data_IF_919465086165
#
_entry.id   IF_919465086165
#
_cell.length_a   1.000
_cell.length_b   1.000
_cell.length_c   1.000
_cell.angle_alpha   90.00
_cell.angle_beta   90.00
_cell.angle_gamma   90.00
#
_symmetry.space_group_name_H-M   'P 1'
#
loop_
_entity.id
_entity.type
_entity.pdbx_description
1 polymer ?
#
# COMPACT_ATOMS: atom_id res chain seq x y z
N UNK A 1 16.22 -0.26 -6.26
CA UNK A 1 16.07 0.78 -6.04
C UNK A 1 15.99 1.91 -6.94
N UNK A 2 16.10 1.53 -8.05
CA UNK A 2 16.31 2.83 -9.12
C UNK A 2 14.12 3.78 -9.67
N UNK A 3 13.32 2.72 -8.83
CA UNK A 3 12.26 3.18 -8.75
C UNK A 3 12.12 4.25 -8.22
N UNK A 4 11.00 5.37 -9.04
CA UNK A 4 11.10 6.51 -8.63
C UNK A 4 9.77 6.93 -7.39
N UNK A 5 9.46 7.46 -6.43
CA UNK A 5 8.45 7.56 -5.88
C UNK A 5 6.71 8.21 -7.04
N UNK A 6 7.17 8.70 -7.94
CA UNK A 6 5.97 8.73 -8.88
C UNK A 6 5.81 7.88 -9.48
N UNK A 7 6.42 6.80 -10.13
CA UNK A 7 6.04 4.83 -10.19
C UNK A 7 5.22 4.60 -9.27
N UNK A 8 5.33 4.20 -8.04
CA UNK A 8 5.39 3.59 -6.71
C UNK A 8 3.66 4.51 -6.32
N UNK A 9 3.36 5.75 -7.48
CA UNK A 9 2.34 6.09 -6.79
C UNK A 9 1.12 5.89 -8.11
N UNK A 10 1.95 5.49 -9.27
CA UNK A 10 1.24 5.00 -10.62
C UNK A 10 0.66 3.58 -10.25
N UNK A 11 1.74 2.61 -9.94
CA UNK A 11 1.04 1.24 -9.62
C UNK A 11 0.44 1.31 -8.46
N UNK A 12 -0.21 1.86 -7.94
CA UNK A 12 -1.14 1.45 -6.38
C UNK A 12 -1.96 2.55 -7.27
N UNK A 13 -2.41 3.28 -8.60
CA UNK A 13 -3.91 3.37 -9.01
C UNK A 13 -3.79 2.53 -10.30
N UNK A 14 -3.08 1.87 -10.34
CA UNK A 14 -3.16 0.71 -11.22
C UNK A 14 -3.73 -0.35 -11.18
N UNK A 15 -3.20 -2.03 -11.79
CA UNK A 15 -4.17 -2.89 -11.38
C UNK A 15 -2.43 -4.10 -11.12
N UNK A 16 -2.66 -5.31 -10.88
CA UNK A 16 -1.62 -6.45 -10.77
C UNK A 16 -0.66 -6.85 -11.89
N UNK A 17 -1.56 -6.46 -13.08
CA UNK A 17 -0.86 -7.31 -14.50
C UNK A 17 -0.29 -5.59 -14.79
N UNK A 18 -0.21 -4.76 -14.38
CA UNK A 18 0.05 -3.16 -14.91
C UNK A 18 1.73 -3.21 -13.59
N UNK A 19 1.33 -3.79 -12.50
CA UNK A 19 2.60 -4.05 -11.92
C UNK A 19 3.40 -5.42 -12.04
N UNK A 20 3.24 -6.15 -12.38
CA UNK A 20 3.56 -7.68 -13.14
C UNK A 20 4.46 -6.86 -14.00
N UNK A 21 4.09 -6.03 -15.29
CA UNK A 21 4.90 -5.66 -16.29
C UNK A 21 5.60 -4.60 -16.16
N UNK A 22 5.12 -3.80 -15.46
CA UNK A 22 6.11 -2.23 -15.30
C UNK A 22 7.24 -2.20 -14.26
N UNK A 23 7.04 -3.10 -12.97
CA UNK A 23 7.54 -3.07 -11.99
C UNK A 23 8.64 -4.49 -11.91
N UNK A 24 7.84 -5.67 -11.57
CA UNK A 24 8.61 -6.99 -12.17
C UNK A 24 9.32 -7.20 -13.53
N UNK A 25 8.55 -6.89 -14.90
CA UNK A 25 9.02 -7.30 -15.65
C UNK A 25 10.14 -6.39 -16.47
N UNK A 26 10.39 -5.87 -15.19
CA UNK A 26 11.78 -4.46 -15.94
C UNK A 26 12.59 -5.62 -16.13
N UNK A 27 13.19 -6.71 -15.02
CA UNK A 27 13.77 -7.55 -15.78
C UNK A 27 13.95 -9.17 -15.40
N UNK A 28 14.47 -9.81 -15.83
CA UNK A 28 14.09 -11.97 -16.54
C UNK A 28 13.74 -12.18 -15.02
N UNK A 29 15.05 -11.78 -14.22
CA UNK A 29 14.93 -11.88 -12.94
C UNK A 29 13.96 -12.01 -11.84
N UNK A 30 13.32 -10.73 -11.89
CA UNK A 30 12.66 -9.81 -11.17
C UNK A 30 11.08 -10.73 -11.94
N UNK A 31 10.56 -10.55 -13.21
CA UNK A 31 9.63 -11.49 -13.84
C UNK A 31 9.51 -12.93 -13.31
N UNK A 32 10.62 -13.63 -13.11
CA UNK A 32 10.66 -15.13 -12.54
C UNK A 32 10.15 -15.29 -11.53
N UNK A 33 10.30 -14.39 -10.26
CA UNK A 33 10.03 -14.06 -8.76
C UNK A 33 8.48 -14.40 -8.66
N UNK A 34 8.13 -13.83 -9.76
CA UNK A 34 6.41 -13.49 -9.67
C UNK A 34 5.45 -14.46 -10.97
N UNK A 35 6.29 -15.69 -11.80
CA UNK A 35 5.74 -16.09 -12.43
C UNK A 35 4.53 -16.75 -12.46
N UNK A 36 4.65 -17.66 -11.13
CA UNK A 36 3.66 -18.47 -10.56
C UNK A 36 2.51 -17.78 -9.76
N UNK A 37 2.54 -16.41 -9.43
CA UNK A 37 1.37 -15.86 -8.78
C UNK A 37 0.63 -15.14 -9.95
N UNK A 38 -0.79 -15.45 -9.33
CA UNK A 38 -1.58 -14.01 -10.17
C UNK A 38 -1.61 -12.78 -10.04
N UNK A 39 -2.38 -12.14 -10.82
CA UNK A 39 -2.33 -10.42 -10.70
C UNK A 39 -2.81 -10.05 -9.57
N UNK A 40 -3.77 -10.82 -8.90
CA UNK A 40 -4.41 -10.42 -7.33
C UNK A 40 -3.67 -10.24 -6.26
N UNK A 41 -2.64 -11.62 -6.16
CA UNK A 41 -1.56 -11.89 -5.50
C UNK A 41 -0.76 -10.74 -5.76
N UNK A 42 -0.40 -10.22 -6.98
CA UNK A 42 0.98 -9.52 -6.79
C UNK A 42 0.22 -8.32 -6.69
N UNK A 43 -1.25 -7.90 -6.47
CA UNK A 43 -1.65 -6.17 -6.28
C UNK A 43 -1.55 -6.37 -4.89
N UNK A 44 -2.01 -7.52 -4.47
CA UNK A 44 -2.26 -7.60 -2.67
C UNK A 44 -1.03 -7.60 -2.08
N UNK A 45 0.38 -7.11 -2.35
CA UNK A 45 1.60 -7.14 -2.06
C UNK A 45 1.12 -5.39 -1.35
N UNK A 46 1.77 -5.83 0.09
CA UNK A 46 1.46 -4.43 0.96
C UNK A 46 2.48 -4.27 1.23
N UNK A 47 2.71 -2.57 1.26
CA UNK A 47 3.90 -1.62 2.00
C UNK A 47 3.97 -1.85 3.49
N UNK A 48 4.78 -1.98 4.42
CA UNK A 48 5.22 -2.00 5.49
C UNK A 48 4.43 -1.42 6.15
N UNK A 49 3.97 -0.24 6.21
CA UNK A 49 3.45 0.79 6.90
C UNK A 49 2.03 0.14 7.37
N UNK A 50 1.61 -0.71 6.51
CA UNK A 50 0.40 -1.25 6.81
C UNK A 50 0.38 -3.22 7.55
N UNK A 51 1.37 -2.93 7.73
CA UNK A 51 1.75 -4.59 8.60
C UNK A 51 2.16 -4.35 9.86
N UNK A 52 1.31 -4.65 10.54
CA UNK A 52 1.44 -4.37 12.30
C UNK A 52 2.74 -5.14 12.55
N UNK A 53 3.01 -6.71 12.03
CA UNK A 53 3.89 -6.66 12.90
C UNK A 53 5.88 -6.58 12.58
N UNK A 54 5.69 -5.69 11.13
CA UNK A 54 6.18 -5.04 10.57
C UNK A 54 6.35 -3.33 11.47
N UNK A 55 5.47 -2.81 12.03
CA UNK A 55 5.46 -1.80 12.42
C UNK A 55 5.87 -2.29 13.81
N UNK A 56 5.30 -3.13 14.53
CA UNK A 56 5.85 -3.28 16.01
C UNK A 56 7.67 -3.99 15.93
N UNK A 57 7.84 -4.76 14.98
CA UNK A 57 9.21 -5.26 14.75
C UNK A 57 10.52 -3.84 15.21
N UNK A 58 9.89 -2.72 14.07
CA UNK A 58 10.46 -1.42 14.59
C UNK A 58 10.39 -0.60 15.57
N UNK A 59 8.51 -0.56 16.18
CA UNK A 59 8.77 0.06 17.49
C UNK A 59 9.39 -0.29 18.95
N UNK A 60 9.87 -1.91 18.29
CA UNK A 60 10.77 -2.75 20.05
C UNK A 60 11.85 -2.43 19.59
N UNK A 61 12.49 -2.28 18.33
CA UNK A 61 13.83 -1.71 18.41
C UNK A 61 14.77 -0.03 18.73
N UNK A 62 13.40 0.61 18.25
CA UNK A 62 13.41 1.62 18.85
C UNK A 62 13.43 2.02 20.17
N UNK A 63 12.67 1.40 20.76
CA UNK A 63 12.32 1.38 22.42
C UNK A 63 13.77 0.60 22.68
N UNK A 64 14.51 -0.36 22.69
CA UNK A 64 15.77 -0.86 22.53
C UNK A 64 17.11 0.06 22.27
N UNK A 65 16.92 0.78 21.21
CA UNK A 65 17.71 1.73 21.23
C UNK A 65 18.39 2.81 21.92
N UNK A 66 19.50 2.37 22.66
CA UNK A 66 20.10 3.81 23.76
C UNK A 66 21.43 4.77 22.80
N UNK A 67 21.32 5.99 23.38
CA UNK A 67 22.23 6.86 23.18
C UNK A 67 21.87 7.25 21.32
N UNK A 68 20.72 7.45 21.18
CA UNK A 68 20.76 8.61 19.90
C UNK A 68 19.19 7.94 19.62
N UNK A 69 18.82 9.37 19.23
CA UNK A 69 17.31 9.38 18.88
C UNK A 69 17.43 8.26 17.42
N UNK A 70 15.79 7.45 17.50
CA UNK A 70 14.99 6.76 16.22
C UNK A 70 14.44 7.69 15.48
N UNK A 71 14.19 7.31 14.53
CA UNK A 71 13.21 7.65 13.10
C UNK A 71 12.61 7.08 12.94
N UNK A 72 11.45 6.32 12.45
CA UNK A 72 10.82 5.02 11.75
C UNK A 72 10.06 5.81 10.62
N UNK A 73 10.52 5.18 9.40
CA UNK A 73 10.20 5.74 7.97
C UNK A 73 8.61 4.87 7.76
N UNK A 74 7.60 4.60 8.46
CA UNK A 74 6.40 4.46 7.55
C UNK A 74 6.41 4.52 6.66
N UNK A 75 6.41 3.03 5.31
CA UNK A 75 5.88 3.82 3.89
C UNK A 75 4.83 3.02 3.97
N UNK A 76 3.54 4.12 3.88
CA UNK A 76 1.90 3.79 3.44
C UNK A 76 1.33 4.03 2.05
N UNK A 77 0.30 3.34 2.01
CA UNK A 77 -0.46 4.17 0.96
C UNK A 77 -1.71 5.51 1.43
N UNK A 78 -1.50 6.58 0.86
CA UNK A 78 -2.38 7.65 1.29
C UNK A 78 -4.04 6.96 0.69
N UNK A 79 -4.90 7.40 1.39
CA UNK A 79 -6.19 6.90 1.23
C UNK A 79 -6.86 5.85 1.25
N UNK A 80 -5.81 4.15 1.61
CA UNK A 80 -5.61 3.01 2.58
C UNK A 80 -6.55 2.92 2.58
N UNK A 81 -7.86 1.93 1.82
CA UNK A 81 -9.31 1.54 2.88
C UNK A 81 -10.21 2.08 2.11
N UNK A 82 -9.87 2.87 0.84
CA UNK A 82 -10.97 4.25 0.78
C UNK A 82 -11.31 3.46 -1.10
N UNK A 83 -10.92 2.55 -1.38
CA UNK A 83 -11.03 1.98 -2.49
C UNK A 83 -10.60 3.35 -3.92
N UNK A 84 -11.78 3.58 -5.00
CA UNK A 84 -11.33 4.25 -6.30
C UNK A 84 -11.48 5.81 -6.09
N UNK A 85 -12.31 6.15 -4.35
CA UNK A 85 -12.60 7.02 -3.72
C UNK A 85 -11.20 8.03 -3.73
N UNK A 86 -10.19 7.32 -3.06
CA UNK A 86 -8.76 8.38 -2.84
C UNK A 86 -7.39 7.28 -2.90
N UNK A 87 -7.81 5.98 -2.48
CA UNK A 87 -6.42 5.39 -2.53
C UNK A 87 -5.67 5.31 -3.84
N UNK A 88 -4.35 6.09 -3.68
CA UNK A 88 -3.21 6.27 -4.61
C UNK A 88 -3.51 7.56 -5.10
N UNK A 89 -4.57 8.20 -5.45
CA UNK A 89 -4.71 9.25 -5.85
C UNK A 89 -4.15 10.47 -5.30
N UNK A 90 -3.35 11.76 -5.77
CA UNK A 90 -3.52 12.45 -5.59
C UNK A 90 -4.56 13.71 -5.87
N UNK A 91 -5.43 13.33 -4.80
CA UNK A 91 -6.65 14.25 -4.45
C UNK A 91 -6.29 15.65 -3.30
N UNK A 92 -6.85 16.45 -3.75
CA UNK A 92 -6.17 17.39 -2.41
C UNK A 92 -7.03 17.08 -1.34
N UNK A 93 -6.16 17.30 -0.37
CA UNK A 93 -6.66 17.01 1.34
C UNK A 93 -7.92 17.87 1.74
N UNK A 94 -8.64 18.64 0.72
CA UNK A 94 -9.67 19.19 1.06
C UNK A 94 -10.95 18.41 0.15
N UNK A 95 -11.09 17.64 -0.39
CA UNK A 95 -12.07 16.91 -0.91
C UNK A 95 -12.67 15.67 0.16
N UNK A 96 -13.40 16.83 1.02
CA UNK A 96 -13.96 15.93 2.28
C UNK A 96 -15.68 15.64 1.71
N UNK A 97 -15.58 15.13 0.92
CA UNK A 97 -16.82 14.35 0.62
C UNK A 97 -16.92 13.23 0.05
N UNK A 98 -16.83 12.73 1.19
CA UNK A 98 -17.32 10.31 1.36
C UNK A 98 -18.83 10.54 0.97
N UNK A 99 -18.79 10.16 -0.57
CA UNK A 99 -20.27 9.24 -1.20
C UNK A 99 -20.93 8.07 -0.40
N UNK A 100 -21.97 8.21 -0.04
CA UNK A 100 -22.62 6.98 0.47
C UNK A 100 -22.37 5.54 0.04
N UNK A 101 -21.79 5.41 -1.37
CA UNK A 101 -20.81 4.40 -1.90
C UNK A 101 -19.46 4.22 -1.19
N UNK A 102 -18.93 5.60 -0.84
CA UNK A 102 -17.67 5.17 -0.09
C UNK A 102 -18.00 4.72 1.32
N UNK A 103 -19.39 5.34 2.11
CA UNK A 103 -19.18 4.72 3.57
C UNK A 103 -19.55 3.11 3.23
N UNK A 104 -20.76 2.63 2.17
CA UNK A 104 -20.75 1.53 2.21
C UNK A 104 -19.24 0.77 1.78
N UNK A 105 -18.44 0.72 1.06
CA UNK A 105 -17.59 0.33 0.87
C UNK A 105 -16.40 0.03 1.92
N UNK A 106 -16.32 1.58 2.95
CA UNK A 106 -15.20 1.04 4.07
C UNK A 106 -16.21 0.10 5.22
N UNK A 107 -17.54 0.33 5.09
CA UNK A 107 -18.38 -0.92 6.38
C UNK A 107 -17.92 -1.93 5.85
N UNK A 108 -18.10 -2.83 4.48
CA UNK A 108 -17.58 -4.11 3.94
C UNK A 108 -16.33 -4.29 4.13
N UNK A 109 -15.10 -3.21 4.21
CA UNK A 109 -13.88 -3.93 4.25
C UNK A 109 -13.18 -4.15 5.92
N UNK A 110 -14.33 -3.19 6.82
CA UNK A 110 -14.20 -3.08 7.92
C UNK A 110 -15.02 -4.69 8.29
N UNK A 111 -15.81 -5.09 7.94
CA UNK A 111 -16.88 -6.65 8.32
C UNK A 111 -17.61 -6.06 9.18
N UNK A 112 -18.34 -4.50 9.37
CA UNK A 112 -19.43 -3.93 9.78
C UNK A 112 -20.41 -3.91 9.04
N UNK A 113 -20.85 -5.24 8.78
CA UNK A 113 -22.66 -6.07 7.92
C UNK A 113 -23.69 -5.89 9.19
N UNK A 114 -22.82 -6.64 10.03
CA UNK A 114 -23.81 -7.24 11.51
C UNK A 114 -23.73 -6.58 12.21
N UNK A 115 -23.42 -5.01 12.87
CA UNK A 115 -23.76 -4.23 13.58
C UNK A 115 -24.95 -3.72 13.21
#
# INVERSE_FOLDING_TARGET
>A
NETVDGDYQTFKSKDGAYVREHFFGKYPETAALVADMTDDEIFALKRGGHESSKLYAAYKNAAETKGRPTVILAKTVKGYGMGEAAEGKNIAHQVKKMDMTHVLHLRDRLGLQDI
#
